data_IF_603432622042
#
_entry.id   IF_603432622042
#
_cell.length_a   1.000
_cell.length_b   1.000
_cell.length_c   1.000
_cell.angle_alpha   90.00
_cell.angle_beta   90.00
_cell.angle_gamma   90.00
#
_symmetry.space_group_name_H-M   'P 1'
#
loop_
_entity.id
_entity.type
_entity.pdbx_description
1 polymer ?
#
# COMPACT_ATOMS: atom_id res chain seq x y z
N UNK A 1 -9.79 -4.97 -37.62
CA UNK A 1 -8.55 -5.61 -38.06
C UNK A 1 -7.48 -6.23 -37.84
N UNK A 2 -7.27 -7.16 -38.33
CA UNK A 2 -6.02 -8.45 -38.04
C UNK A 2 -4.75 -8.21 -38.58
N UNK A 3 -3.69 -7.91 -37.62
CA UNK A 3 -2.68 -7.31 -38.48
C UNK A 3 -1.93 -8.89 -38.19
N UNK A 4 -1.27 -9.61 -39.17
CA UNK A 4 -0.77 -11.06 -38.67
C UNK A 4 0.47 -10.88 -38.15
N UNK A 5 1.14 -11.66 -36.86
CA UNK A 5 2.67 -11.58 -36.52
C UNK A 5 2.97 -12.83 -36.54
N UNK A 6 3.50 -13.32 -37.92
CA UNK A 6 4.45 -14.36 -37.95
C UNK A 6 6.14 -13.93 -37.28
N UNK A 7 5.62 -14.93 -36.02
CA UNK A 7 7.37 -15.09 -35.30
C UNK A 7 7.89 -16.43 -35.76
N UNK A 8 8.87 -16.31 -36.62
CA UNK A 8 10.12 -17.44 -36.52
C UNK A 8 10.93 -17.44 -35.12
N UNK A 9 10.97 -18.82 -34.55
CA UNK A 9 11.66 -19.46 -33.78
C UNK A 9 12.56 -20.79 -34.56
N UNK A 10 13.98 -20.72 -34.24
CA UNK A 10 14.87 -21.63 -34.72
C UNK A 10 15.03 -21.93 -33.51
N UNK A 11 15.52 -23.30 -33.00
CA UNK A 11 15.78 -23.96 -32.44
C UNK A 11 17.20 -24.95 -32.83
N UNK A 12 18.30 -24.98 -32.67
CA UNK A 12 19.80 -25.79 -33.06
C UNK A 12 19.61 -26.59 -31.79
N UNK A 13 19.88 -27.74 -32.05
CA UNK A 13 20.63 -28.74 -31.83
C UNK A 13 21.88 -29.60 -31.70
N UNK A 14 22.90 -29.67 -30.99
CA UNK A 14 23.71 -30.79 -31.16
C UNK A 14 23.17 -31.63 -30.03
N UNK A 15 23.62 -33.13 -30.73
CA UNK A 15 24.24 -34.42 -30.00
C UNK A 15 24.96 -34.55 -29.50
N UNK A 16 25.21 -34.30 -27.84
CA UNK A 16 26.22 -35.21 -27.60
C UNK A 16 25.84 -35.67 -26.53
N UNK A 17 26.08 -37.17 -26.22
CA UNK A 17 26.10 -37.88 -25.26
C UNK A 17 26.75 -38.22 -24.38
N UNK A 18 27.05 -38.21 -22.76
CA UNK A 18 27.61 -39.16 -21.99
C UNK A 18 27.15 -38.47 -20.69
N UNK A 19 27.03 -39.70 -19.67
CA UNK A 19 27.67 -39.74 -18.14
C UNK A 19 26.45 -39.21 -17.21
N UNK A 20 26.30 -40.37 -15.68
CA UNK A 20 25.03 -39.92 -15.13
C UNK A 20 26.06 -39.06 -13.80
N UNK A 21 25.35 -37.88 -13.78
CA UNK A 21 25.65 -37.20 -12.53
C UNK A 21 24.57 -36.73 -12.23
N UNK A 22 24.16 -36.81 -10.88
CA UNK A 22 22.71 -36.28 -10.48
C UNK A 22 23.19 -34.98 -10.16
N UNK A 23 23.01 -34.06 -10.97
CA UNK A 23 23.07 -32.60 -11.55
C UNK A 23 21.60 -32.52 -10.70
N UNK A 24 21.67 -31.12 -10.04
CA UNK A 24 20.56 -30.60 -9.10
C UNK A 24 19.66 -30.01 -10.48
N UNK A 25 18.03 -30.75 -10.94
CA UNK A 25 17.34 -29.71 -12.36
C UNK A 25 17.99 -28.27 -12.32
N UNK A 26 18.95 -27.87 -13.76
CA UNK A 26 19.10 -26.60 -13.21
C UNK A 26 18.08 -25.78 -13.13
N UNK A 27 18.12 -24.60 -12.70
CA UNK A 27 17.24 -23.33 -12.13
C UNK A 27 16.83 -23.37 -13.19
N UNK A 28 15.39 -24.07 -13.54
CA UNK A 28 14.50 -23.24 -14.67
C UNK A 28 14.59 -21.62 -14.97
N UNK A 29 15.18 -21.64 -16.35
CA UNK A 29 14.89 -20.14 -16.64
C UNK A 29 14.49 -20.12 -17.65
N UNK A 30 13.95 -19.47 -18.41
CA UNK A 30 13.40 -18.78 -19.69
C UNK A 30 13.70 -17.70 -20.31
N UNK A 31 14.96 -17.61 -21.23
CA UNK A 31 15.31 -16.43 -21.94
C UNK A 31 14.59 -15.70 -22.92
N UNK A 32 14.40 -14.33 -22.89
CA UNK A 32 13.62 -13.59 -23.53
C UNK A 32 14.01 -12.63 -24.29
N UNK A 33 14.04 -12.59 -25.72
CA UNK A 33 14.50 -11.43 -26.39
C UNK A 33 13.84 -10.49 -26.90
N UNK A 34 13.75 -9.46 -26.69
CA UNK A 34 12.62 -8.22 -27.51
C UNK A 34 13.73 -7.49 -28.40
N UNK A 35 13.41 -7.30 -29.47
CA UNK A 35 13.55 -6.93 -30.24
C UNK A 35 12.97 -5.47 -31.38
N UNK A 36 13.07 -4.44 -31.29
CA UNK A 36 12.82 -3.20 -31.89
C UNK A 36 13.36 -3.25 -33.21
N UNK A 37 12.64 -3.12 -34.49
CA UNK A 37 13.19 -3.48 -35.88
C UNK A 37 12.80 -1.67 -36.76
N UNK A 38 12.12 -0.89 -35.61
CA UNK A 38 11.69 0.43 -36.08
C UNK A 38 12.86 1.57 -35.80
N UNK A 39 13.34 2.44 -36.60
CA UNK A 39 13.98 3.42 -36.80
C UNK A 39 13.76 3.97 -35.55
N UNK A 40 12.81 4.06 -34.40
CA UNK A 40 12.52 5.09 -33.41
C UNK A 40 12.69 3.84 -32.32
N UNK A 41 12.87 4.87 -31.32
CA UNK A 41 12.96 4.65 -29.90
C UNK A 41 11.22 4.56 -29.24
N UNK A 42 11.43 3.24 -28.43
CA UNK A 42 10.10 2.75 -27.71
C UNK A 42 10.50 2.86 -26.29
N UNK A 43 9.77 3.81 -25.49
CA UNK A 43 10.13 3.84 -24.14
C UNK A 43 8.59 3.71 -23.66
N UNK A 44 8.44 3.03 -22.47
CA UNK A 44 7.18 2.33 -21.66
C UNK A 44 7.01 1.25 -22.89
N UNK A 45 7.58 0.56 -23.19
CA UNK A 45 6.60 -0.71 -24.21
C UNK A 45 6.41 -1.99 -23.42
N UNK A 46 5.24 -2.35 -23.35
CA UNK A 46 4.70 -3.22 -22.81
C UNK A 46 4.92 -4.66 -23.62
N UNK A 47 5.87 -5.57 -23.00
CA UNK A 47 5.61 -6.74 -23.51
C UNK A 47 5.06 -7.19 -23.17
N UNK A 48 4.23 -8.93 -23.49
CA UNK A 48 3.04 -9.65 -23.19
C UNK A 48 4.04 -10.97 -23.80
N UNK A 49 4.24 -11.68 -22.90
CA UNK A 49 4.45 -13.14 -22.63
C UNK A 49 3.60 -14.59 -22.29
N UNK A 50 3.03 -14.98 -23.04
CA UNK A 50 2.14 -15.92 -24.14
C UNK A 50 2.79 -17.14 -22.05
N UNK A 51 1.83 -17.41 -21.26
CA UNK A 51 1.64 -17.66 -20.53
C UNK A 51 2.62 -19.68 -20.73
N UNK A 52 1.95 -19.72 -21.56
CA UNK A 52 2.33 -21.16 -22.22
C UNK A 52 4.10 -21.60 -22.60
N UNK A 53 4.80 -20.49 -22.87
CA UNK A 53 6.16 -20.22 -22.88
C UNK A 53 6.90 -20.39 -21.31
N UNK A 54 6.21 -20.61 -20.49
CA UNK A 54 6.27 -20.26 -18.86
C UNK A 54 5.56 -21.41 -17.87
N UNK A 55 5.01 -22.23 -19.11
CA UNK A 55 4.46 -23.72 -18.07
C UNK A 55 5.13 -24.04 -17.05
N UNK A 56 6.45 -24.39 -16.97
CA UNK A 56 7.17 -24.99 -16.19
C UNK A 56 7.28 -24.28 -15.28
N UNK A 57 7.79 -22.83 -15.09
CA UNK A 57 7.94 -22.15 -14.00
C UNK A 57 6.26 -21.78 -12.97
N UNK A 58 5.10 -21.71 -13.94
CA UNK A 58 4.09 -22.05 -13.33
C UNK A 58 3.55 -22.50 -12.33
N UNK A 59 3.84 -23.64 -13.25
CA UNK A 59 3.44 -24.97 -12.56
C UNK A 59 4.46 -25.32 -10.97
N UNK A 60 6.24 -24.90 -10.88
CA UNK A 60 6.78 -25.22 -10.07
C UNK A 60 6.71 -23.96 -9.18
N UNK A 61 6.52 -22.65 -9.31
CA UNK A 61 6.46 -21.63 -8.31
C UNK A 61 5.15 -20.93 -8.38
N UNK A 62 4.26 -20.89 -9.28
CA UNK A 62 3.21 -20.45 -8.95
C UNK A 62 3.59 -18.68 -10.05
N UNK A 63 2.56 -18.17 -10.03
CA UNK A 63 2.77 -16.80 -10.82
C UNK A 63 3.43 -15.80 -10.39
N UNK A 64 2.65 -15.29 -9.20
CA UNK A 64 3.15 -14.31 -7.87
C UNK A 64 4.71 -14.40 -7.58
N UNK A 65 5.01 -15.66 -7.75
CA UNK A 65 6.90 -16.12 -7.28
C UNK A 65 7.25 -15.66 -8.88
N UNK A 66 7.23 -16.01 -10.24
CA UNK A 66 8.28 -15.28 -11.30
C UNK A 66 8.43 -13.86 -10.93
N UNK A 67 9.70 -13.78 -11.67
CA UNK A 67 10.74 -12.37 -11.72
C UNK A 67 11.22 -12.15 -12.69
N UNK A 68 11.06 -11.14 -13.46
CA UNK A 68 12.02 -10.82 -14.51
C UNK A 68 12.96 -9.86 -14.23
N UNK A 69 14.08 -10.16 -14.86
CA UNK A 69 15.03 -9.39 -14.98
C UNK A 69 15.74 -8.98 -15.88
N UNK A 70 16.20 -7.71 -16.01
CA UNK A 70 17.00 -7.45 -17.38
C UNK A 70 18.23 -7.50 -17.38
N UNK A 71 19.20 -7.52 -18.85
CA UNK A 71 20.20 -7.87 -18.58
C UNK A 71 21.45 -7.29 -17.62
N UNK A 72 21.23 -6.12 -16.71
CA UNK A 72 22.10 -5.62 -16.03
C UNK A 72 21.28 -6.30 -14.56
N UNK A 73 20.35 -7.69 -14.59
CA UNK A 73 20.19 -8.47 -13.29
C UNK A 73 19.37 -7.73 -12.11
N UNK A 74 18.61 -6.48 -12.72
CA UNK A 74 17.72 -5.85 -12.12
C UNK A 74 16.10 -6.71 -11.92
N UNK A 75 15.65 -6.20 -11.38
CA UNK A 75 14.24 -7.14 -11.29
C UNK A 75 13.13 -5.96 -12.04
N UNK A 76 12.52 -6.53 -12.72
CA UNK A 76 11.37 -5.59 -13.53
C UNK A 76 9.87 -5.67 -12.91
N UNK A 77 9.24 -5.27 -12.30
CA UNK A 77 7.86 -4.51 -11.87
C UNK A 77 7.38 -5.56 -13.39
N UNK A 78 6.42 -6.84 -13.13
CA UNK A 78 5.90 -7.68 -14.19
C UNK A 78 4.46 -7.91 -13.43
N UNK A 79 3.21 -8.29 -14.29
CA UNK A 79 2.04 -8.49 -14.14
C UNK A 79 1.78 -9.80 -14.64
N UNK A 80 1.16 -10.71 -14.12
CA UNK A 80 0.48 -12.09 -14.20
C UNK A 80 -0.95 -11.29 -14.59
N UNK A 81 -1.36 -11.71 -16.01
CA UNK A 81 -2.74 -11.37 -16.03
C UNK A 81 -3.70 -12.90 -16.73
N UNK A 82 -4.81 -12.62 -16.13
CA UNK A 82 -5.95 -13.60 -16.25
C UNK A 82 -6.86 -12.92 -17.37
N UNK A 83 -6.84 -12.72 -18.80
CA UNK A 83 -7.69 -12.25 -19.66
C UNK A 83 -9.08 -12.74 -19.88
N UNK A 84 -9.85 -14.14 -19.04
CA UNK A 84 -10.53 -14.99 -19.25
C UNK A 84 -11.33 -14.87 -18.35
N UNK A 85 -10.79 -14.84 -16.87
CA UNK A 85 -11.33 -15.37 -15.80
C UNK A 85 -11.39 -16.15 -15.42
N UNK A 86 -10.90 -17.41 -15.96
CA UNK A 86 -11.16 -18.95 -15.44
C UNK A 86 -9.87 -19.10 -14.06
N UNK A 87 -9.51 -18.30 -13.77
CA UNK A 87 -8.43 -18.72 -12.80
C UNK A 87 -7.11 -18.93 -13.02
N UNK A 88 -6.74 -18.95 -14.48
CA UNK A 88 -5.21 -19.50 -15.28
C UNK A 88 -4.68 -18.34 -15.64
N UNK A 89 -3.11 -17.82 -15.30
CA UNK A 89 -2.80 -17.45 -15.87
C UNK A 89 -2.50 -17.60 -17.30
N UNK A 90 -3.14 -16.07 -18.38
CA UNK A 90 -2.83 -16.08 -19.79
C UNK A 90 -1.36 -15.73 -20.15
N UNK A 91 -0.97 -14.55 -19.75
CA UNK A 91 0.25 -13.79 -20.31
C UNK A 91 1.02 -13.24 -18.65
N UNK A 92 2.43 -12.94 -18.94
CA UNK A 92 2.98 -12.27 -18.23
C UNK A 92 3.57 -11.23 -18.85
N UNK A 93 2.95 -9.56 -18.46
CA UNK A 93 3.32 -8.66 -18.78
C UNK A 93 4.83 -7.71 -17.94
N UNK A 94 5.56 -7.13 -18.45
CA UNK A 94 6.36 -5.90 -17.96
C UNK A 94 6.71 -5.09 -18.89
N UNK A 95 7.17 -3.58 -18.37
CA UNK A 95 7.74 -2.41 -19.39
C UNK A 95 9.35 -2.84 -19.52
N UNK A 96 9.44 -1.80 -20.75
CA UNK A 96 10.93 -1.52 -20.81
C UNK A 96 11.35 -0.77 -22.01
N UNK A 97 12.34 0.15 -21.89
CA UNK A 97 12.30 1.32 -23.14
C UNK A 97 13.76 0.61 -23.96
N UNK A 98 13.18 0.57 -25.20
CA UNK A 98 14.00 -0.07 -26.28
C UNK A 98 14.25 0.58 -27.51
N UNK A 99 15.30 0.96 -27.69
CA UNK A 99 16.12 1.97 -28.46
C UNK A 99 15.87 1.47 -30.01
N UNK A 100 15.69 2.53 -30.73
CA UNK A 100 15.89 2.52 -32.40
C UNK A 100 16.68 1.02 -32.71
N UNK A 101 16.34 0.32 -33.43
CA UNK A 101 16.87 -0.85 -34.01
C UNK A 101 17.88 -1.93 -33.00
N UNK A 102 17.04 -1.72 -32.23
CA UNK A 102 18.22 -2.34 -30.57
C UNK A 102 17.34 -3.76 -30.50
N UNK A 103 18.10 -4.42 -30.00
CA UNK A 103 17.94 -6.07 -28.84
C UNK A 103 18.14 -6.00 -27.56
N UNK A 104 17.19 -6.59 -26.86
CA UNK A 104 17.19 -6.47 -25.34
C UNK A 104 16.91 -7.70 -25.24
N UNK A 105 17.40 -8.74 -24.05
CA UNK A 105 17.60 -9.87 -23.56
C UNK A 105 17.05 -9.72 -21.74
N UNK A 106 15.74 -10.56 -21.40
CA UNK A 106 15.37 -11.03 -20.14
C UNK A 106 15.28 -11.80 -19.87
N UNK A 107 15.19 -12.39 -18.62
CA UNK A 107 14.84 -13.69 -17.85
C UNK A 107 14.89 -13.70 -16.86
N UNK A 108 13.61 -14.83 -17.36
CA UNK A 108 11.90 -15.07 -16.50
C UNK A 108 12.47 -16.25 -15.90
N UNK A 109 12.24 -16.54 -14.63
CA UNK A 109 12.62 -17.38 -13.10
C UNK A 109 11.96 -17.24 -12.23
N UNK A 110 11.62 -18.50 -11.76
CA UNK A 110 10.79 -18.71 -10.35
C UNK A 110 12.01 -18.73 -9.19
N UNK A 111 11.11 -17.97 -7.82
CA UNK A 111 11.63 -18.11 -6.90
C UNK A 111 10.82 -18.19 -5.45
N UNK A 112 11.28 -19.39 -4.52
CA UNK A 112 10.06 -19.45 -3.56
C UNK A 112 10.08 -18.08 -2.80
N UNK A 113 10.39 -17.20 -2.99
CA UNK A 113 9.63 -15.76 -2.04
C UNK A 113 9.93 -15.02 -3.31
N UNK A 114 9.40 -15.08 -4.28
CA UNK A 114 9.32 -14.03 -5.68
C UNK A 114 8.19 -13.17 -5.59
N UNK A 115 7.42 -13.27 -4.43
CA UNK A 115 6.30 -11.94 -4.68
C UNK A 115 7.36 -11.07 -3.47
N UNK A 116 7.47 -11.34 -2.53
CA UNK A 116 8.31 -10.26 -1.19
C UNK A 116 9.68 -9.69 -2.10
N UNK A 117 9.94 -10.10 -3.56
CA UNK A 117 11.32 -9.55 -4.16
C UNK A 117 10.69 -8.75 -5.26
N UNK A 118 9.12 -8.81 -5.91
CA UNK A 118 8.91 -7.90 -6.58
C UNK A 118 8.91 -6.36 -6.88
N UNK A 119 9.59 -5.80 -7.16
CA UNK A 119 9.48 -4.19 -7.45
C UNK A 119 7.66 -3.79 -7.10
N UNK A 120 7.59 -2.50 -6.60
CA UNK A 120 6.32 -2.07 -6.55
C UNK A 120 6.69 -1.09 -7.67
N UNK A 121 5.56 -0.51 -8.59
CA UNK A 121 4.92 0.10 -9.14
C UNK A 121 5.54 1.82 -8.42
N UNK A 122 5.56 2.62 -8.77
CA UNK A 122 5.64 4.34 -8.03
C UNK A 122 3.96 4.33 -8.47
N UNK A 123 3.62 4.14 -9.34
CA UNK A 123 2.36 4.72 -10.01
C UNK A 123 1.14 3.37 -9.69
N UNK A 124 0.00 4.01 -8.74
CA UNK A 124 -0.98 2.30 -8.46
C UNK A 124 -2.55 2.97 -8.56
N UNK A 125 -3.03 2.85 -9.83
CA UNK A 125 -4.38 3.21 -9.83
C UNK A 125 -5.24 2.68 -8.90
N UNK A 126 -5.89 3.85 -8.42
CA UNK A 126 -6.65 3.20 -7.22
C UNK A 126 -8.03 3.60 -7.90
N UNK A 127 -9.04 2.31 -7.36
CA UNK A 127 -10.90 2.52 -7.82
C UNK A 127 -11.62 2.62 -6.80
N UNK A 128 -12.56 3.37 -6.48
CA UNK A 128 -13.48 3.22 -5.72
C UNK A 128 -14.84 3.51 -5.86
N UNK A 129 -15.72 2.79 -5.38
CA UNK A 129 -17.06 3.47 -5.51
C UNK A 129 -17.59 4.50 -4.93
N UNK A 130 -18.22 5.59 -5.89
CA UNK A 130 -18.86 6.64 -5.22
C UNK A 130 -19.88 6.59 -4.68
N UNK A 131 -19.83 6.71 -3.01
CA UNK A 131 -20.82 6.92 -2.34
C UNK A 131 -21.85 7.78 -2.60
N UNK A 132 -21.70 8.76 -2.87
CA UNK A 132 -22.64 9.61 -3.20
C UNK A 132 -23.50 8.70 -4.54
N UNK A 133 -23.39 8.38 -5.45
CA UNK A 133 -23.62 7.75 -6.44
C UNK A 133 -23.08 5.91 -6.61
N UNK A 134 -24.32 5.25 -5.79
CA UNK A 134 -24.02 4.25 -5.53
C UNK A 134 -24.22 2.90 -7.02
N UNK A 135 -24.71 3.66 -8.12
CA UNK A 135 -24.18 3.06 -9.33
C UNK A 135 -22.86 3.65 -10.30
N UNK A 136 -21.62 4.88 -9.50
CA UNK A 136 -20.95 4.71 -10.21
C UNK A 136 -19.36 4.11 -9.54
N UNK A 137 -18.93 4.09 -10.10
CA UNK A 137 -17.87 3.13 -10.39
C UNK A 137 -16.47 4.43 -10.95
N UNK A 138 -15.58 5.08 -9.97
CA UNK A 138 -14.48 6.32 -10.47
C UNK A 138 -13.18 5.45 -10.66
N UNK A 139 -12.16 5.45 -11.67
CA UNK A 139 -10.82 5.18 -11.37
C UNK A 139 -9.93 6.73 -10.91
N UNK A 140 -10.11 6.97 -10.19
CA UNK A 140 -8.68 7.93 -9.66
C UNK A 140 -7.20 7.76 -10.30
N UNK A 141 -6.49 8.45 -11.09
CA UNK A 141 -5.40 8.38 -11.26
C UNK A 141 -4.53 9.15 -9.92
N UNK A 142 -3.31 8.49 -10.32
CA UNK A 142 -2.17 8.68 -8.86
C UNK A 142 -2.21 10.08 -8.14
N UNK A 143 -2.82 10.82 -8.86
CA UNK A 143 -2.73 12.42 -8.42
C UNK A 143 -4.23 13.65 -9.29
N UNK A 144 -4.49 14.38 -7.66
CA UNK A 144 -5.37 15.12 -8.24
C UNK A 144 -4.77 16.38 -8.30
N UNK A 145 -5.19 17.33 -9.62
CA UNK A 145 -4.43 18.40 -9.76
C UNK A 145 -5.52 19.78 -9.10
N UNK A 146 -4.36 20.22 -8.42
CA UNK A 146 -5.19 21.95 -7.87
C UNK A 146 -4.95 23.01 -8.50
N UNK A 147 -5.22 23.51 -8.31
CA UNK A 147 -4.93 25.46 -8.66
C UNK A 147 -3.97 25.83 -7.44
N UNK A 148 -2.48 26.16 -7.56
CA UNK A 148 -1.63 26.51 -6.90
C UNK A 148 -1.57 27.85 -6.69
N UNK A 149 -2.34 28.58 -7.92
CA UNK A 149 -2.00 30.18 -8.12
C UNK A 149 -3.01 30.79 -9.22
N UNK A 150 -4.37 30.01 -9.84
CA UNK A 150 -4.82 30.94 -10.52
C UNK A 150 -4.58 29.92 -11.77
N UNK A 151 -3.40 30.05 -12.40
CA UNK A 151 -2.87 30.05 -13.69
C UNK A 151 -1.78 28.83 -13.75
N UNK A 152 -1.73 28.11 -12.52
CA UNK A 152 -0.67 26.59 -12.37
C UNK A 152 -1.11 25.83 -11.55
N UNK A 153 -1.47 24.60 -11.89
CA UNK A 153 -1.79 23.42 -11.41
C UNK A 153 -0.77 22.96 -10.54
N UNK A 154 -1.06 21.90 -9.85
CA UNK A 154 -0.07 21.53 -8.80
C UNK A 154 -0.46 19.73 -8.92
N UNK A 155 0.32 18.86 -8.94
CA UNK A 155 0.14 17.56 -8.67
C UNK A 155 0.32 17.18 -7.18
N UNK A 156 -0.68 16.52 -6.56
CA UNK A 156 -1.09 15.73 -5.44
C UNK A 156 -1.30 14.39 -5.09
N UNK A 157 -0.88 13.77 -4.47
CA UNK A 157 -0.79 12.16 -4.07
C UNK A 157 -2.40 12.35 -3.06
N UNK A 158 -3.42 11.53 -3.45
CA UNK A 158 -4.43 11.35 -2.56
C UNK A 158 -4.23 11.34 -1.15
N UNK A 159 -2.89 10.49 -0.89
CA UNK A 159 -2.33 10.61 0.22
C UNK A 159 -1.74 11.68 0.76
N UNK A 160 -1.72 12.54 0.15
CA UNK A 160 -0.90 13.92 0.63
C UNK A 160 -2.75 14.75 1.43
N UNK A 161 -3.61 13.98 0.50
CA UNK A 161 -5.00 14.94 0.76
C UNK A 161 -5.86 14.61 1.74
N UNK A 162 -5.59 13.25 2.74
CA UNK A 162 -6.12 12.55 3.22
C UNK A 162 -6.68 12.91 4.36
N UNK A 163 -8.10 12.39 3.93
CA UNK A 163 -9.25 12.16 4.56
C UNK A 163 -9.30 10.34 4.27
N UNK A 164 -9.49 9.38 5.04
CA UNK A 164 -9.74 8.20 5.58
C UNK A 164 -10.65 7.36 6.05
N UNK A 165 -11.75 7.30 5.38
CA UNK A 165 -12.97 6.74 5.43
C UNK A 165 -13.31 6.47 7.04
N UNK A 166 -14.39 6.53 7.48
CA UNK A 166 -14.69 6.23 9.14
C UNK A 166 -15.56 4.92 8.45
N UNK A 167 -15.58 3.60 9.86
CA UNK A 167 -16.39 2.68 9.81
C UNK A 167 -15.82 1.29 9.06
N UNK A 168 -15.97 0.49 10.22
CA UNK A 168 -16.35 -1.24 9.90
C UNK A 168 -15.12 -2.14 10.14
N UNK A 169 -14.28 -2.58 9.01
CA UNK A 169 -14.13 -4.12 9.21
C UNK A 169 -12.78 -4.33 9.04
N UNK A 170 -11.68 -3.07 9.38
CA UNK A 170 -9.81 -3.64 9.50
C UNK A 170 -9.71 -3.96 10.61
N UNK A 171 -9.04 -5.08 10.72
CA UNK A 171 -8.46 -5.37 11.94
C UNK A 171 -6.79 -4.75 11.69
N UNK A 172 -6.55 -4.24 12.84
CA UNK A 172 -4.86 -3.83 12.56
C UNK A 172 -4.27 -4.96 14.01
N UNK A 173 -2.83 -5.06 13.33
CA UNK A 173 -2.43 -5.77 14.69
C UNK A 173 -1.41 -3.92 15.07
N UNK A 174 -1.21 -3.85 16.35
CA UNK A 174 -1.01 -2.92 16.76
C UNK A 174 0.75 -3.81 17.90
N UNK A 175 1.41 -3.10 17.55
CA UNK A 175 2.67 -3.45 18.29
C UNK A 175 3.55 -2.73 19.61
N UNK A 176 4.04 -2.77 20.31
CA UNK A 176 4.48 -1.82 21.54
C UNK A 176 3.86 -1.14 22.17
N UNK A 177 2.73 -1.83 22.57
CA UNK A 177 1.77 -1.23 22.56
C UNK A 177 2.28 -0.23 24.66
N UNK A 178 2.07 0.96 24.70
CA UNK A 178 2.49 1.60 25.94
C UNK A 178 1.39 1.30 26.88
N UNK A 179 1.37 0.70 27.85
CA UNK A 179 0.67 1.33 29.00
C UNK A 179 0.89 1.71 30.17
N UNK A 180 0.27 2.87 29.84
CA UNK A 180 0.82 3.70 31.59
C UNK A 180 0.46 2.97 33.05
N UNK A 181 1.52 2.94 33.74
CA UNK A 181 0.77 1.85 34.98
C UNK A 181 0.45 2.91 36.00
N UNK A 182 -0.43 2.84 36.83
CA UNK A 182 -0.23 3.84 37.99
C UNK A 182 0.86 4.32 38.64
N UNK A 183 0.49 5.81 39.42
CA UNK A 183 2.01 6.22 40.64
C UNK A 183 1.43 5.85 41.96
N UNK A 184 2.04 5.33 42.83
CA UNK A 184 2.21 5.81 44.15
C UNK A 184 3.16 4.74 44.61
N UNK A 185 3.91 5.15 45.82
CA UNK A 185 5.42 5.76 45.88
C UNK A 185 6.15 4.93 45.91
N UNK A 186 7.52 5.13 45.53
CA UNK A 186 8.79 4.90 45.41
C UNK A 186 9.42 3.53 44.45
N UNK A 187 8.99 3.28 43.56
CA UNK A 187 9.68 3.06 42.20
C UNK A 187 9.02 3.39 40.88
N UNK A 188 10.53 3.90 40.17
CA UNK A 188 10.45 3.99 39.06
C UNK A 188 10.58 2.68 38.54
N UNK A 189 9.17 2.49 38.04
CA UNK A 189 9.43 0.88 36.77
C UNK A 189 8.62 1.63 35.48
N UNK A 190 9.60 0.95 33.96
CA UNK A 190 9.10 1.13 33.17
C UNK A 190 8.10 0.92 32.66
N UNK A 191 7.61 1.62 31.54
CA UNK A 191 6.23 1.31 31.01
C UNK A 191 6.03 0.13 30.78
N UNK A 192 4.69 -0.81 31.21
CA UNK A 192 5.06 -2.11 30.39
C UNK A 192 4.75 -2.47 28.66
N UNK A 193 5.00 -2.47 28.28
CA UNK A 193 5.12 -3.24 27.07
C UNK A 193 4.44 -4.08 26.48
N UNK A 194 3.08 -3.95 25.77
CA UNK A 194 2.30 -5.15 24.91
C UNK A 194 2.37 -5.64 23.88
N UNK A 195 3.68 -6.63 24.11
CA UNK A 195 4.11 -7.20 22.60
C UNK A 195 3.60 -7.18 21.63
N UNK A 196 1.95 -7.67 21.42
CA UNK A 196 1.59 -7.43 20.02
C UNK A 196 -0.43 -7.52 20.50
N UNK A 197 -1.26 -6.98 20.09
CA UNK A 197 -2.59 -6.70 20.41
C UNK A 197 -3.55 -6.63 19.04
N UNK A 198 -4.46 -7.02 18.74
CA UNK A 198 -4.94 -7.06 17.96
C UNK A 198 -6.16 -6.00 17.84
N UNK A 199 -6.67 -4.70 16.77
CA UNK A 199 -8.20 -3.96 17.20
C UNK A 199 -8.74 -3.81 15.85
N UNK A 200 -9.47 -3.21 15.98
CA UNK A 200 -10.81 -2.85 15.53
C UNK A 200 -10.38 -1.24 15.00
N UNK A 201 -10.28 -0.96 13.62
CA UNK A 201 -9.57 0.20 13.78
C UNK A 201 -10.99 1.22 13.38
N UNK A 202 -10.83 2.27 14.61
CA UNK A 202 -12.08 3.13 14.43
C UNK A 202 -11.62 4.20 13.54
N UNK A 203 -10.60 4.83 13.22
CA UNK A 203 -10.42 5.79 12.36
C UNK A 203 -8.92 6.12 12.00
N UNK A 204 -8.25 6.77 10.75
CA UNK A 204 -7.34 6.94 10.21
C UNK A 204 -7.53 8.11 9.61
N UNK A 205 -6.75 9.24 9.53
CA UNK A 205 -6.32 10.45 9.00
C UNK A 205 -6.14 11.30 9.63
N UNK A 206 -6.00 12.72 9.00
CA UNK A 206 -5.06 13.62 9.23
C UNK A 206 -3.49 13.63 10.31
N UNK A 207 -2.86 11.81 10.04
CA UNK A 207 -2.10 11.70 10.40
C UNK A 207 -2.12 11.11 11.68
N UNK A 208 -2.91 10.48 12.12
CA UNK A 208 -3.62 9.73 13.52
C UNK A 208 -4.37 8.59 13.10
N UNK A 209 -3.96 7.94 13.97
CA UNK A 209 -4.66 6.04 13.93
C UNK A 209 -5.45 5.98 15.53
N UNK A 210 -6.79 5.56 15.36
CA UNK A 210 -7.98 5.16 16.22
C UNK A 210 -7.94 3.29 16.74
N UNK A 211 -7.68 2.97 17.22
CA UNK A 211 -7.83 1.51 17.62
C UNK A 211 -9.46 1.18 18.71
N UNK A 212 -9.90 0.48 18.31
CA UNK A 212 -10.41 -0.42 19.51
C UNK A 212 -10.06 -1.75 20.20
N UNK A 213 -9.43 -1.72 21.49
CA UNK A 213 -8.47 -2.85 21.49
C UNK A 213 -9.38 -3.82 22.67
N UNK A 214 -9.40 -5.18 22.72
CA UNK A 214 -9.99 -6.38 24.06
C UNK A 214 -8.89 -6.65 24.37
N UNK A 215 -7.72 -6.42 25.63
CA UNK A 215 -6.77 -7.39 25.83
C UNK A 215 -7.61 -8.55 26.58
N UNK A 216 -8.99 -9.06 26.63
CA UNK A 216 -8.80 -10.43 27.07
C UNK A 216 -9.55 -11.69 25.66
N UNK A 217 -9.65 -10.43 24.55
CA UNK A 217 -10.30 -11.83 23.60
C UNK A 217 -9.56 -11.13 22.38
N UNK A 218 -9.68 -12.44 21.34
CA UNK A 218 -8.60 -11.97 20.26
C UNK A 218 -9.66 -11.11 19.15
N UNK A 219 -8.99 -10.67 18.35
CA UNK A 219 -9.82 -9.52 17.13
C UNK A 219 -11.62 -9.53 16.46
N UNK A 220 -11.43 -10.71 16.06
CA UNK A 220 -13.12 -11.26 15.70
C UNK A 220 -14.51 -11.07 16.67
N UNK A 221 -13.82 -11.12 17.75
CA UNK A 221 -15.06 -10.63 18.86
C UNK A 221 -14.94 -9.98 20.21
N UNK A 222 -14.46 -8.71 19.40
CA UNK A 222 -14.14 -7.53 20.15
C UNK A 222 -15.34 -6.36 20.68
N UNK A 223 -15.99 -6.68 21.62
CA UNK A 223 -17.57 -6.31 22.12
C UNK A 223 -17.54 -4.83 22.58
N UNK A 224 -18.28 -3.89 21.99
CA UNK A 224 -17.66 -2.09 22.47
C UNK A 224 -18.04 -1.81 23.94
N UNK A 225 -18.45 -2.95 25.03
CA UNK A 225 -17.86 -2.34 26.34
C UNK A 225 -17.01 -2.81 26.78
N UNK A 226 -16.05 -3.79 26.49
CA UNK A 226 -14.92 -3.67 26.78
C UNK A 226 -13.39 -3.38 26.48
N UNK A 227 -13.40 -2.60 25.17
CA UNK A 227 -12.17 -2.53 24.49
C UNK A 227 -11.97 -1.02 25.41
N UNK A 228 -10.39 -1.21 25.16
CA UNK A 228 -9.58 0.08 25.57
C UNK A 228 -9.57 0.99 24.19
N UNK A 229 -9.40 2.08 24.06
CA UNK A 229 -8.80 3.07 23.00
C UNK A 229 -7.82 2.89 22.65
N UNK A 230 -6.91 3.01 21.77
CA UNK A 230 -5.78 2.79 21.22
C UNK A 230 -5.06 4.25 20.42
N UNK A 231 -4.36 5.25 20.81
CA UNK A 231 -3.96 6.40 19.92
C UNK A 231 -3.02 5.84 18.99
N UNK A 232 -2.44 6.55 18.21
CA UNK A 232 -1.29 6.78 17.35
C UNK A 232 -1.20 8.06 16.51
N UNK A 233 0.21 8.60 16.74
CA UNK A 233 0.30 9.85 15.65
C UNK A 233 1.26 9.51 14.67
N UNK A 234 1.37 9.37 13.54
CA UNK A 234 2.30 9.00 12.27
C UNK A 234 2.78 7.18 12.94
N UNK A 235 4.23 7.55 12.94
CA UNK A 235 4.60 6.01 13.18
C UNK A 235 5.16 5.84 14.70
N UNK A 236 4.35 6.65 15.01
CA UNK A 236 4.75 6.75 17.05
C UNK A 236 4.33 5.24 17.88
N UNK A 237 4.31 4.89 19.03
CA UNK A 237 4.43 4.11 19.67
C UNK A 237 2.63 4.30 19.92
N UNK A 238 2.46 3.08 20.14
CA UNK A 238 0.86 3.18 20.26
C UNK A 238 0.32 3.44 21.75
N UNK A 239 -0.26 4.36 21.94
CA UNK A 239 -0.37 4.80 23.35
C UNK A 239 -2.27 4.83 24.06
N UNK A 240 -2.23 3.90 25.44
CA UNK A 240 -3.74 3.95 25.69
C UNK A 240 -4.21 5.09 25.78
N UNK A 241 -5.28 5.15 24.94
CA UNK A 241 -6.34 6.46 25.61
C UNK A 241 -6.54 6.41 26.68
N UNK A 242 -6.83 7.50 27.58
CA UNK A 242 -7.09 7.52 29.20
C UNK A 242 -8.30 7.41 28.89
N UNK A 243 -9.22 6.74 29.92
CA UNK A 243 -10.77 6.60 30.27
C UNK A 243 -11.35 7.77 30.98
N UNK A 244 -10.02 8.35 31.84
CA UNK A 244 -10.59 9.67 32.61
C UNK A 244 -11.10 10.46 31.88
N UNK A 245 -12.11 11.44 31.72
CA UNK A 245 -12.34 12.71 30.94
C UNK A 245 -11.42 13.47 31.43
N UNK A 246 -10.61 14.14 32.09
CA UNK A 246 -9.85 15.23 32.32
C UNK A 246 -8.56 14.89 31.98
N UNK A 247 -7.74 13.89 31.86
CA UNK A 247 -7.10 13.36 31.34
C UNK A 247 -6.82 12.78 29.91
N UNK A 248 -7.99 12.68 29.45
CA UNK A 248 -8.10 12.53 28.30
C UNK A 248 -8.51 13.59 27.51
N UNK A 249 -8.80 14.62 27.98
CA UNK A 249 -8.89 16.29 27.58
C UNK A 249 -7.61 17.08 27.68
N UNK A 250 -6.67 16.75 28.59
CA UNK A 250 -5.39 17.34 28.48
C UNK A 250 -4.49 16.06 27.03
N UNK A 251 -5.07 15.11 27.21
CA UNK A 251 -3.58 14.92 25.98
C UNK A 251 -4.16 15.47 24.73
N UNK A 252 -5.61 15.26 24.06
CA UNK A 252 -6.27 15.61 22.97
C UNK A 252 -6.16 17.02 22.76
N UNK A 253 -5.99 17.97 23.95
CA UNK A 253 -5.40 19.33 23.55
C UNK A 253 -3.98 19.72 23.34
N UNK A 254 -2.96 18.82 23.93
CA UNK A 254 -2.09 18.76 23.39
C UNK A 254 -1.56 17.92 21.89
N UNK A 255 -2.68 17.34 21.22
CA UNK A 255 -2.42 16.78 19.85
C UNK A 255 -3.24 17.54 18.84
N UNK A 256 -4.36 17.84 19.08
CA UNK A 256 -4.98 18.55 18.32
C UNK A 256 -5.33 20.28 18.64
N UNK A 257 -4.66 21.03 19.34
CA UNK A 257 -4.58 22.12 20.11
C UNK A 257 -4.56 23.54 19.06
N UNK A 258 -3.84 22.87 17.85
CA UNK A 258 -3.81 23.80 16.70
C UNK A 258 -4.91 24.35 16.07
N UNK A 259 -5.98 23.48 15.96
CA UNK A 259 -7.72 23.57 15.66
C UNK A 259 -7.95 24.36 17.06
N UNK A 260 -8.18 25.95 17.21
CA UNK A 260 -8.80 26.69 18.20
C UNK A 260 -10.30 26.31 18.47
N UNK A 261 -11.13 25.97 17.40
CA UNK A 261 -12.40 25.29 17.89
C UNK A 261 -12.45 24.31 18.76
N UNK A 262 -11.48 23.24 18.25
CA UNK A 262 -10.97 21.96 19.25
C UNK A 262 -10.81 22.37 20.47
N UNK A 263 -9.28 23.44 20.07
CA UNK A 263 -8.94 23.69 21.98
C UNK A 263 -9.76 24.25 22.95
N UNK A 264 -10.58 25.20 22.37
CA UNK A 264 -11.40 25.41 23.00
C UNK A 264 -12.55 24.73 23.92
N UNK A 265 -13.13 23.52 23.71
CA UNK A 265 -13.57 22.69 24.00
C UNK A 265 -13.34 21.57 24.41
N UNK A 266 -11.50 21.01 24.21
CA UNK A 266 -11.18 20.55 25.12
C UNK A 266 -10.36 21.26 26.07
N UNK A 267 -10.49 22.33 26.58
CA UNK A 267 -10.04 23.32 27.98
C UNK A 267 -11.43 23.47 28.40
N UNK A 268 -12.45 23.43 28.26
CA UNK A 268 -13.87 23.20 29.13
C UNK A 268 -14.02 21.76 29.39
N UNK A 269 -13.29 20.57 29.28
CA UNK A 269 -12.92 19.82 29.70
C UNK A 269 -14.50 19.11 28.78
N UNK A 270 -15.10 18.91 27.65
CA UNK A 270 -16.43 18.60 27.68
C UNK A 270 -16.41 17.43 26.58
N UNK A 271 -15.45 16.92 26.17
CA UNK A 271 -15.20 15.51 25.54
C UNK A 271 -14.90 14.59 26.24
N UNK A 272 -15.57 13.40 25.71
CA UNK A 272 -15.61 12.10 26.50
C UNK A 272 -14.56 11.14 25.65
N UNK A 273 -14.02 9.96 26.13
CA UNK A 273 -12.79 9.25 25.20
C UNK A 273 -13.63 8.43 24.01
N UNK A 274 -14.83 7.57 24.76
CA UNK A 274 -15.12 7.16 23.76
C UNK A 274 -16.35 7.62 22.76
N UNK A 275 -17.05 8.37 23.20
CA UNK A 275 -17.85 9.44 22.74
C UNK A 275 -17.31 9.82 21.41
N UNK A 276 -16.37 10.30 21.46
CA UNK A 276 -15.98 12.17 20.76
C UNK A 276 -14.07 11.41 20.62
N UNK A 277 -13.15 10.52 20.92
CA UNK A 277 -12.52 10.72 20.48
C UNK A 277 -12.16 10.05 18.78
N UNK A 278 -13.25 9.36 18.12
CA UNK A 278 -13.11 9.63 16.13
C UNK A 278 -13.30 10.62 15.39
N UNK A 279 -14.61 10.97 16.18
CA UNK A 279 -15.14 12.53 16.41
C UNK A 279 -14.59 13.84 16.19
N UNK A 280 -12.96 14.37 17.13
CA UNK A 280 -12.33 14.85 17.21
C UNK A 280 -11.47 14.88 16.09
N UNK A 281 -10.91 13.87 15.95
CA UNK A 281 -9.81 13.46 15.07
C UNK A 281 -9.85 13.77 13.81
N UNK A 282 -11.64 13.41 13.69
CA UNK A 282 -12.20 13.53 12.24
C UNK A 282 -12.08 14.86 11.69
N UNK A 283 -12.75 15.86 12.69
CA UNK A 283 -12.70 17.54 12.93
C UNK A 283 -11.44 17.68 12.36
N UNK A 284 -10.44 17.30 13.27
CA UNK A 284 -8.95 17.53 13.14
C UNK A 284 -8.34 17.62 11.99
N UNK A 285 -8.53 16.29 11.02
CA UNK A 285 -8.36 16.04 10.53
C UNK A 285 -8.86 17.47 8.79
N UNK A 286 -10.02 17.36 8.82
CA UNK A 286 -10.79 17.88 8.10
C UNK A 286 -10.42 19.53 8.53
N UNK A 287 -10.00 19.93 9.63
CA UNK A 287 -9.17 21.35 9.89
C UNK A 287 -7.63 21.36 8.46
N UNK A 288 -7.12 20.43 9.06
CA UNK A 288 -5.88 20.31 8.38
C UNK A 288 -5.89 20.52 7.15
N UNK A 289 -6.75 19.81 6.63
CA UNK A 289 -6.83 19.72 4.98
C UNK A 289 -7.40 20.81 5.07
N UNK A 290 -8.28 21.63 5.33
CA UNK A 290 -8.32 23.04 5.11
C UNK A 290 -7.58 23.94 4.99
N UNK A 291 -6.86 24.04 6.16
CA UNK A 291 -5.58 25.09 6.49
C UNK A 291 -4.49 24.56 4.94
N UNK A 292 -4.29 23.11 5.00
CA UNK A 292 -3.89 23.07 3.53
C UNK A 292 -3.92 23.30 2.56
N UNK A 293 -5.13 23.29 1.77
CA UNK A 293 -5.86 23.89 0.56
C UNK A 293 -5.69 25.25 0.63
N UNK A 294 -6.17 25.76 1.79
CA UNK A 294 -6.36 27.48 1.99
C UNK A 294 -4.66 28.19 1.86
N UNK A 295 -3.53 27.37 1.93
CA UNK A 295 -2.30 27.45 1.96
C UNK A 295 -2.02 27.48 0.47
N UNK A 296 -2.52 26.49 0.06
CA UNK A 296 -2.31 26.10 -1.45
C UNK A 296 -2.51 27.35 -2.14
N UNK A 297 -3.97 27.77 -1.83
CA UNK A 297 -4.97 28.53 -2.74
C UNK A 297 -4.48 30.01 -2.67
N UNK A 298 -3.21 30.89 -1.76
CA UNK A 298 -2.98 32.11 -1.46
C UNK A 298 -2.01 32.11 -2.94
N UNK A 299 -2.02 33.05 -3.47
CA UNK A 299 -1.42 33.62 -4.37
C UNK A 299 0.12 34.23 -3.89
N UNK A 300 1.19 33.58 -3.99
CA UNK A 300 2.60 34.43 -4.17
C UNK A 300 2.76 35.70 -3.79
N UNK A 301 2.91 36.57 -2.49
CA UNK A 301 2.92 38.27 -3.00
C UNK A 301 4.22 38.10 -2.92
#
# INVERSE_FOLDING_TARGET
MRFPSFLVVTLGLPLTASLLGLTPPAPQRVSVTVRNRLSLNRGAETVSLPATRLAALLRQYGAENLLVRDEAGNILVSQAVDNNGDGRVDELLFQTDIKANATQKFTVSGARNGASQQPKSPNTTFSRLVPERIDDYTWENDRVYLSDAGDTFKAYFPSELKRFVALGDTVVAARDVVVATRRFPFTRRRPRLIPAAFGRQLFRGGGFQLLSYDPARPATLTSALSSRLLLRRGQEAWQVLPANPAKFNRLMLALLGSDPALAAGLRAGQYRPRRDAARLLEQYADWQTRQFLQSVARPAH
#
